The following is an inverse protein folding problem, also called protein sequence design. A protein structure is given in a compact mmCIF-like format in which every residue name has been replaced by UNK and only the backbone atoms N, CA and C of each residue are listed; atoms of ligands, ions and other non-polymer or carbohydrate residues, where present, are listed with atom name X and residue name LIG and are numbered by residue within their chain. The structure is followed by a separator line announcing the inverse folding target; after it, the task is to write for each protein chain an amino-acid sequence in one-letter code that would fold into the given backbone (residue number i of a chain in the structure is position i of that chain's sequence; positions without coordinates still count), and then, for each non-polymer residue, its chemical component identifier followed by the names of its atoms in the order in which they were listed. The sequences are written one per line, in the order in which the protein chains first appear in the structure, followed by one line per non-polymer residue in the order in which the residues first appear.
data_IF_820490068143
#
_entry.id   IF_820490068143
#
_cell.length_a   1.000
_cell.length_b   1.000
_cell.length_c   1.000
_cell.angle_alpha   90.00
_cell.angle_beta   90.00
_cell.angle_gamma   90.00
#
_symmetry.space_group_name_H-M   'P 1'
#
loop_
_entity.id
_entity.type
_entity.pdbx_description
1 polymer ?
#
# COMPACT_ATOMS: atom_id res chain seq x y z
N UNK A 1 -7.79 -39.17 41.41
CA UNK A 1 -7.10 -38.88 43.37
C UNK A 1 -7.80 -37.36 43.07
N UNK A 2 -8.91 -37.50 44.31
CA UNK A 2 -9.61 -36.59 44.52
C UNK A 2 -8.80 -35.38 46.04
N UNK A 3 -9.44 -34.01 45.50
CA UNK A 3 -9.16 -33.25 46.88
C UNK A 3 -8.86 -31.51 46.93
N UNK A 4 -9.79 -31.09 46.76
CA UNK A 4 -10.49 -30.34 47.37
C UNK A 4 -10.21 -28.86 47.86
N UNK A 5 -10.80 -27.52 47.21
CA UNK A 5 -11.33 -26.36 47.42
C UNK A 5 -11.14 -25.75 48.88
N UNK A 6 -10.61 -24.75 49.03
CA UNK A 6 -11.36 -24.19 50.66
C UNK A 6 -11.14 -22.56 50.25
N UNK A 7 -12.61 -22.41 50.75
CA UNK A 7 -13.25 -21.04 50.58
C UNK A 7 -12.84 -20.29 52.19
N UNK A 8 -12.86 -18.92 52.09
CA UNK A 8 -13.45 -17.83 53.36
C UNK A 8 -13.12 -16.48 52.73
N UNK A 9 -14.02 -16.04 52.44
CA UNK A 9 -15.47 -15.14 53.41
C UNK A 9 -15.12 -14.17 54.47
N UNK A 10 -14.99 -13.13 54.45
CA UNK A 10 -15.58 -11.81 55.31
C UNK A 10 -15.51 -10.80 54.94
N UNK A 11 -17.10 -10.43 54.74
CA UNK A 11 -18.39 -9.73 55.79
C UNK A 11 -17.72 -8.28 55.53
N UNK A 12 -18.20 -7.11 55.32
CA UNK A 12 -18.59 -6.03 55.62
C UNK A 12 -18.98 -5.39 57.06
N UNK A 13 -18.53 -3.99 56.91
CA UNK A 13 -20.02 -3.18 58.03
C UNK A 13 -19.86 -1.57 57.74
N UNK A 14 -20.96 -0.91 57.22
CA UNK A 14 -20.80 0.45 57.32
C UNK A 14 -21.01 1.44 58.32
N UNK A 15 -21.01 2.77 58.69
CA UNK A 15 -21.57 3.48 59.40
C UNK A 15 -21.75 4.86 58.78
N UNK A 16 -22.97 5.44 58.89
CA UNK A 16 -23.08 6.27 58.71
C UNK A 16 -23.01 7.04 59.77
N UNK A 17 -23.05 8.70 59.66
CA UNK A 17 -23.75 9.41 61.01
C UNK A 17 -23.84 10.97 60.16
N UNK A 18 -24.65 11.21 60.96
CA UNK A 18 -25.06 12.82 60.38
C UNK A 18 -24.64 13.87 60.88
N UNK A 19 -25.05 14.89 60.83
CA UNK A 19 -25.00 16.53 61.59
C UNK A 19 -24.87 17.77 60.62
N UNK A 20 -26.04 18.53 60.82
CA UNK A 20 -26.59 19.48 60.45
C UNK A 20 -26.25 21.04 60.62
N UNK A 21 -26.66 21.81 60.30
CA UNK A 21 -27.08 23.38 60.66
C UNK A 21 -25.46 24.34 61.00
N UNK A 22 -25.62 25.57 60.49
CA UNK A 22 -26.53 26.47 60.77
C UNK A 22 -26.07 27.52 59.87
N UNK A 23 -26.89 28.92 59.28
CA UNK A 23 -27.34 29.68 58.60
C UNK A 23 -26.20 31.22 59.18
N UNK A 24 -25.88 31.93 58.38
CA UNK A 24 -25.52 32.87 58.35
C UNK A 24 -25.14 34.18 57.13
N UNK A 25 -26.38 35.11 57.26
CA UNK A 25 -26.67 36.17 55.92
C UNK A 25 -25.44 37.47 55.97
N UNK A 26 -25.60 37.85 55.05
CA UNK A 26 -25.34 39.40 54.94
C UNK A 26 -23.81 39.63 54.49
N UNK A 27 -23.01 40.48 53.24
CA UNK A 27 -24.19 41.31 52.39
C UNK A 27 -23.40 41.68 51.26
N UNK A 28 -24.29 42.65 50.44
CA UNK A 28 -23.45 43.39 49.25
C UNK A 28 -22.91 43.91 49.25
N UNK A 29 -22.00 43.84 48.09
CA UNK A 29 -20.68 45.00 47.34
C UNK A 29 -20.77 44.42 45.76
N UNK A 30 -21.20 45.63 45.27
CA UNK A 30 -21.78 45.70 43.76
C UNK A 30 -20.30 46.53 43.62
N UNK A 31 -19.46 45.42 42.87
CA UNK A 31 -18.11 46.39 42.07
C UNK A 31 -18.70 45.74 41.05
N UNK A 32 -18.32 46.90 39.98
CA UNK A 32 -18.56 46.91 38.36
C UNK A 32 -17.16 46.60 37.94
N UNK A 33 -17.24 45.32 37.29
CA UNK A 33 -16.39 44.62 35.81
C UNK A 33 -16.77 44.66 34.75
N UNK A 34 -15.94 46.05 34.32
CA UNK A 34 -16.07 45.89 32.81
C UNK A 34 -15.57 44.47 32.11
N UNK A 35 -16.83 44.48 31.13
CA UNK A 35 -16.30 43.22 30.02
C UNK A 35 -15.48 43.54 28.97
N UNK A 36 -15.00 42.91 29.39
CA UNK A 36 -13.18 42.97 28.37
C UNK A 36 -13.73 41.80 27.39
N UNK A 37 -13.94 42.07 26.03
CA UNK A 37 -14.94 41.39 25.08
C UNK A 37 -13.41 40.74 24.68
N UNK A 38 -13.16 39.15 25.16
CA UNK A 38 -12.28 37.88 24.54
C UNK A 38 -12.97 37.82 23.03
N UNK A 39 -12.22 38.75 21.82
CA UNK A 39 -12.06 38.22 20.50
C UNK A 39 -12.27 36.58 20.25
N UNK A 40 -12.91 35.84 20.70
CA UNK A 40 -12.49 34.41 20.42
C UNK A 40 -12.24 34.60 18.63
N UNK A 41 -10.65 34.83 18.51
CA UNK A 41 -9.92 34.21 17.36
C UNK A 41 -10.01 32.72 17.03
N UNK A 42 -11.44 32.32 16.43
CA UNK A 42 -11.49 31.08 15.96
C UNK A 42 -10.54 30.40 15.20
N UNK A 43 -9.88 29.77 15.83
CA UNK A 43 -8.58 28.78 14.92
C UNK A 43 -9.20 28.69 14.07
N UNK A 44 -8.75 28.91 12.72
CA UNK A 44 -9.16 28.29 11.43
C UNK A 44 -8.29 27.03 11.26
N UNK A 45 -8.76 25.77 11.39
CA UNK A 45 -8.17 24.63 11.37
C UNK A 45 -7.50 24.77 10.19
N UNK A 46 -5.64 24.94 9.90
CA UNK A 46 -5.32 24.45 8.38
C UNK A 46 -6.21 23.03 8.02
N UNK A 47 -6.33 23.31 6.42
CA UNK A 47 -7.08 22.40 5.44
C UNK A 47 -6.51 20.83 6.23
N UNK A 48 -6.72 20.28 6.72
CA UNK A 48 -6.25 18.57 6.79
C UNK A 48 -5.16 18.24 5.24
N UNK A 49 -4.23 18.22 5.17
CA UNK A 49 -3.85 17.71 3.91
C UNK A 49 -4.09 16.16 3.92
N UNK A 50 -4.51 15.62 2.35
CA UNK A 50 -4.72 14.42 2.04
C UNK A 50 -3.10 13.32 1.69
N UNK A 51 -3.28 12.61 2.00
CA UNK A 51 -1.83 12.17 2.02
C UNK A 51 -1.49 10.81 1.71
N UNK A 52 -0.89 10.04 0.36
CA UNK A 52 -0.94 9.22 -0.52
C UNK A 52 0.53 8.47 -0.28
N UNK A 53 0.78 7.58 0.01
CA UNK A 53 1.86 6.93 -0.54
C UNK A 53 1.82 5.84 -1.98
N UNK A 54 2.58 6.06 -2.99
CA UNK A 54 2.89 5.10 -4.06
C UNK A 54 4.17 4.53 -4.28
N UNK A 55 3.74 2.76 -4.57
CA UNK A 55 4.76 1.88 -4.63
C UNK A 55 4.67 1.82 -5.83
N UNK A 56 5.92 2.24 -7.12
CA UNK A 56 5.67 1.99 -8.48
C UNK A 56 6.23 0.14 -8.86
N UNK A 57 6.77 -0.87 -7.63
CA UNK A 57 7.10 -2.04 -7.90
C UNK A 57 8.39 -2.08 -8.81
N UNK A 58 8.59 -3.46 -9.40
CA UNK A 58 9.61 -3.44 -10.89
C UNK A 58 10.53 -4.30 -10.38
N UNK A 59 9.42 -5.91 -9.73
CA UNK A 59 10.39 -6.96 -9.76
C UNK A 59 11.35 -6.98 -8.17
N UNK A 60 12.52 -7.18 -8.06
CA UNK A 60 13.26 -7.20 -7.11
C UNK A 60 13.80 -6.14 -6.47
N UNK A 61 13.92 -5.16 -7.55
CA UNK A 61 13.93 -3.25 -7.22
C UNK A 61 13.07 -3.28 -6.31
N UNK A 62 11.92 -3.77 -5.95
CA UNK A 62 10.63 -3.22 -5.06
C UNK A 62 11.25 -3.70 -3.51
N UNK A 63 12.23 -4.01 -3.46
CA UNK A 63 13.27 -4.08 -2.27
C UNK A 63 13.28 -2.67 -1.26
N UNK A 64 13.88 -2.02 -2.37
CA UNK A 64 13.96 -0.31 -1.88
C UNK A 64 12.59 0.00 -1.29
N UNK A 65 11.48 -0.03 -2.58
CA UNK A 65 10.28 0.29 -1.39
C UNK A 65 9.69 -0.59 -0.34
N UNK A 66 10.01 -1.72 -0.37
CA UNK A 66 9.90 -2.67 1.41
C UNK A 66 10.66 -1.61 2.51
N UNK A 67 11.57 -1.28 2.04
CA UNK A 67 12.75 -0.68 2.86
C UNK A 67 12.23 0.99 3.67
N UNK A 68 11.58 1.82 2.55
CA UNK A 68 10.87 2.56 2.98
C UNK A 68 9.59 2.90 3.67
N UNK A 69 9.15 1.49 3.17
CA UNK A 69 7.96 1.40 4.14
C UNK A 69 8.23 0.73 5.38
N UNK A 70 9.02 -0.15 5.54
CA UNK A 70 9.96 -0.31 6.94
C UNK A 70 10.01 0.25 7.97
N UNK A 71 11.04 2.04 7.24
CA UNK A 71 10.90 2.61 7.81
C UNK A 71 9.83 3.45 8.53
N UNK A 72 9.09 4.01 7.29
CA UNK A 72 7.87 4.34 7.63
C UNK A 72 7.03 4.01 8.95
N UNK A 73 7.13 2.63 8.81
CA UNK A 73 6.38 1.66 10.49
C UNK A 73 6.99 2.05 11.99
N UNK A 74 8.35 2.06 11.86
CA UNK A 74 9.70 2.59 12.79
C UNK A 74 9.05 3.69 13.10
N UNK A 75 9.10 4.66 12.59
CA UNK A 75 8.43 6.23 12.95
C UNK A 75 7.34 6.27 12.93
N UNK A 76 6.43 5.54 12.69
CA UNK A 76 4.82 5.59 13.46
C UNK A 76 4.39 6.77 11.84
N UNK A 77 4.71 6.69 10.82
CA UNK A 77 4.10 7.22 9.74
C UNK A 77 2.61 6.44 9.04
N UNK A 78 1.83 7.31 8.94
CA UNK A 78 0.34 6.70 8.12
C UNK A 78 0.11 7.84 7.20
N UNK A 79 -0.09 6.97 5.92
CA UNK A 79 -0.89 7.69 4.88
C UNK A 79 -2.41 7.29 5.33
N UNK A 80 -3.48 8.32 4.37
CA UNK A 80 -4.58 8.04 3.81
C UNK A 80 -5.14 6.82 3.09
N UNK A 81 -4.11 6.81 1.76
CA UNK A 81 -4.43 5.56 1.25
C UNK A 81 -2.67 5.38 0.17
N UNK A 82 -2.81 4.34 -0.22
CA UNK A 82 -1.63 3.29 -0.88
C UNK A 82 -2.09 3.13 -2.35
N UNK A 83 -0.99 2.91 -3.15
CA UNK A 83 -1.58 2.72 -4.94
C UNK A 83 -0.29 1.83 -4.69
N UNK A 84 -0.19 0.66 -5.49
CA UNK A 84 0.68 -0.67 -5.71
C UNK A 84 0.38 -0.79 -7.01
N UNK A 85 1.76 -0.80 -7.57
CA UNK A 85 1.71 -1.37 -9.07
C UNK A 85 3.30 -2.68 -8.98
N UNK A 86 2.54 -3.82 -9.27
CA UNK A 86 3.38 -4.87 -9.68
C UNK A 86 3.69 -5.36 -7.75
N UNK A 87 4.96 -5.38 -8.53
CA UNK A 87 5.63 -5.82 -6.68
C UNK A 87 5.25 -5.11 -5.88
N UNK A 88 5.21 -3.49 -5.87
CA UNK A 88 4.60 -2.18 -5.00
C UNK A 88 2.98 -3.01 -4.74
N UNK A 89 2.48 -3.62 -4.92
CA UNK A 89 0.99 -3.72 -4.36
C UNK A 89 1.40 -5.02 -3.58
N UNK A 90 2.23 -6.04 -3.48
CA UNK A 90 2.89 -6.88 -1.96
C UNK A 90 3.25 -5.68 -1.23
N UNK A 91 4.00 -5.20 -1.61
CA UNK A 91 4.74 -4.41 0.06
C UNK A 91 3.66 -3.29 0.78
N UNK A 92 2.49 -2.81 -0.16
CA UNK A 92 1.51 -2.34 0.64
C UNK A 92 0.67 -3.04 1.36
N UNK A 93 0.03 -4.34 0.90
CA UNK A 93 -0.32 -5.37 1.59
C UNK A 93 0.57 -5.19 2.99
N UNK A 94 1.87 -5.90 2.91
CA UNK A 94 2.20 -6.15 4.23
C UNK A 94 2.31 -4.68 4.84
N UNK A 95 2.23 -3.61 4.80
CA UNK A 95 2.85 -2.40 5.10
C UNK A 95 1.27 -1.99 5.60
N UNK A 96 -0.12 -2.30 5.33
CA UNK A 96 -0.96 -1.72 5.91
C UNK A 96 -1.46 -3.19 6.90
N UNK A 97 -0.87 -4.49 6.56
CA UNK A 97 -0.61 -5.15 7.62
C UNK A 97 -0.29 -5.09 9.01
N UNK A 98 0.57 -3.96 8.65
CA UNK A 98 1.64 -4.18 10.11
C UNK A 98 2.91 -4.99 10.18
N UNK A 99 2.78 -5.60 9.11
CA UNK A 99 4.55 -6.73 9.47
C UNK A 99 5.33 -6.29 8.79
N UNK A 100 6.02 -5.47 9.61
CA UNK A 100 7.27 -5.20 9.57
C UNK A 100 8.35 -5.91 9.53
N UNK A 101 9.60 -5.46 8.11
CA UNK A 101 10.55 -6.74 7.77
C UNK A 101 9.63 -8.14 7.04
N UNK A 102 8.75 -7.99 6.53
CA UNK A 102 8.36 -9.10 6.01
C UNK A 102 8.36 -9.01 4.64
N UNK A 103 8.34 -8.12 3.90
CA UNK A 103 8.80 -7.83 2.80
C UNK A 103 10.07 -7.92 2.76
N UNK A 104 11.02 -7.21 3.43
CA UNK A 104 12.54 -7.55 3.23
C UNK A 104 12.79 -9.08 3.57
N UNK A 105 12.39 -9.80 3.95
CA UNK A 105 12.36 -11.44 4.51
C UNK A 105 11.80 -12.11 3.36
N UNK A 106 10.41 -11.27 2.28
CA UNK A 106 10.56 -12.51 1.29
C UNK A 106 11.61 -12.14 -0.14
N UNK A 107 11.74 -10.86 -0.19
CA UNK A 107 12.95 -10.97 -0.97
C UNK A 107 14.98 -11.17 -0.98
N UNK A 108 15.04 -11.44 0.26
CA UNK A 108 16.44 -12.11 1.16
C UNK A 108 16.02 -13.31 0.99
N UNK A 109 15.18 -13.98 1.02
CA UNK A 109 14.96 -15.87 1.28
C UNK A 109 14.03 -16.55 0.39
N UNK A 110 12.21 -16.28 0.11
CA UNK A 110 11.65 -16.31 -0.32
C UNK A 110 11.89 -16.56 -1.73
N UNK A 111 12.04 -14.96 -2.34
CA UNK A 111 12.45 -14.58 -3.81
C UNK A 111 13.52 -15.53 -4.83
N UNK A 112 14.52 -16.49 -3.65
CA UNK A 112 15.38 -17.20 -4.59
C UNK A 112 14.85 -18.44 -4.39
N UNK A 113 13.91 -19.01 -3.71
CA UNK A 113 13.50 -20.34 -3.87
C UNK A 113 12.85 -20.71 -5.37
N UNK A 114 12.96 -21.98 -5.40
CA UNK A 114 12.74 -22.72 -6.68
C UNK A 114 11.43 -22.81 -7.04
N UNK A 115 10.62 -22.78 -6.10
CA UNK A 115 9.02 -22.54 -5.94
C UNK A 115 8.96 -21.15 -6.65
N UNK A 116 9.87 -19.85 -6.62
CA UNK A 116 9.34 -18.96 -6.76
C UNK A 116 9.16 -18.81 -8.12
N UNK A 117 10.76 -18.74 -8.98
CA UNK A 117 11.20 -18.83 -9.74
C UNK A 117 11.82 -19.61 -10.87
N UNK A 118 11.72 -20.48 -11.45
CA UNK A 118 12.47 -21.07 -12.18
C UNK A 118 12.34 -21.39 -13.75
N UNK A 119 13.58 -22.22 -14.56
CA UNK A 119 13.59 -22.37 -15.73
C UNK A 119 12.57 -23.46 -15.85
N UNK A 120 12.21 -24.26 -14.79
CA UNK A 120 11.61 -25.17 -15.43
C UNK A 120 10.28 -24.83 -15.15
N UNK A 121 9.71 -23.87 -14.20
CA UNK A 121 8.55 -23.13 -14.09
C UNK A 121 7.68 -22.76 -15.21
N UNK A 122 9.16 -22.09 -16.06
CA UNK A 122 8.74 -21.71 -17.55
C UNK A 122 8.45 -21.75 -18.43
N UNK A 123 9.16 -23.81 -18.41
CA UNK A 123 8.78 -24.65 -19.72
C UNK A 123 8.00 -25.67 -19.37
N UNK A 124 6.94 -25.59 -17.92
CA UNK A 124 6.00 -26.24 -18.34
C UNK A 124 4.67 -25.92 -18.01
N UNK A 125 4.92 -24.25 -17.17
CA UNK A 125 3.51 -24.19 -17.05
C UNK A 125 3.32 -22.04 -17.63
N UNK A 126 4.46 -21.97 -18.42
CA UNK A 126 4.31 -20.70 -19.07
C UNK A 126 5.01 -19.34 -18.39
N UNK A 127 5.48 -19.80 -16.83
CA UNK A 127 5.45 -18.32 -15.78
C UNK A 127 6.52 -18.65 -15.64
N UNK A 128 7.75 -17.75 -15.19
CA UNK A 128 8.72 -17.56 -15.09
C UNK A 128 8.68 -16.86 -13.78
N UNK A 129 7.63 -16.34 -13.26
CA UNK A 129 7.32 -16.02 -11.74
C UNK A 129 6.20 -17.23 -11.39
N UNK A 130 5.88 -17.67 -10.59
CA UNK A 130 5.07 -18.40 -9.69
C UNK A 130 4.14 -17.30 -9.11
N UNK A 131 3.42 -16.83 -9.41
CA UNK A 131 2.48 -15.85 -8.71
C UNK A 131 1.49 -16.61 -7.67
N UNK A 132 1.10 -17.42 -8.05
CA UNK A 132 0.89 -18.52 -7.28
C UNK A 132 1.14 -19.57 -6.35
N UNK A 133 2.23 -19.08 -6.00
CA UNK A 133 3.30 -19.26 -5.12
C UNK A 133 3.21 -18.82 -4.18
N UNK A 134 3.66 -17.20 -4.50
CA UNK A 134 3.72 -15.79 -3.85
C UNK A 134 2.36 -15.79 -3.13
N UNK A 135 1.41 -15.24 -3.71
CA UNK A 135 -0.40 -15.00 -3.10
C UNK A 135 -1.05 -15.98 -2.77
N UNK A 136 -0.39 -17.12 -2.88
CA UNK A 136 -1.47 -18.16 -2.63
C UNK A 136 -0.48 -19.50 -1.73
N UNK A 137 0.17 -19.94 -2.27
CA UNK A 137 1.01 -21.36 -1.49
C UNK A 137 1.65 -20.10 0.26
N UNK A 138 2.63 -19.20 -0.05
CA UNK A 138 3.07 -18.71 0.98
C UNK A 138 2.51 -17.78 1.42
N UNK A 139 1.24 -17.09 1.51
CA UNK A 139 0.86 -15.69 2.24
C UNK A 139 -0.67 -15.93 2.66
N UNK A 140 -1.39 -17.17 2.14
CA UNK A 140 -2.77 -17.75 2.39
C UNK A 140 -2.23 -18.03 4.34
N UNK A 141 -3.41 -17.53 4.75
CA UNK A 141 -3.11 -18.21 6.26
C UNK A 141 -2.66 -19.44 6.94
N UNK A 142 -2.65 -20.78 6.00
CA UNK A 142 -2.12 -21.67 6.34
C UNK A 142 -0.91 -22.12 5.64
N UNK A 143 -0.39 -21.16 4.96
CA UNK A 143 0.86 -20.97 4.27
C UNK A 143 1.94 -20.82 5.06
N UNK A 144 3.71 -20.93 4.69
CA UNK A 144 4.50 -20.62 5.19
C UNK A 144 4.73 -19.25 5.62
N UNK A 145 4.24 -18.17 5.32
CA UNK A 145 4.30 -17.13 5.50
C UNK A 145 3.43 -16.08 5.53
N UNK A 146 2.19 -16.52 5.85
CA UNK A 146 0.99 -15.68 6.08
C UNK A 146 0.96 -14.02 5.94
N UNK A 147 -0.28 -13.65 5.01
CA UNK A 147 -0.77 -12.09 5.33
C UNK A 147 -1.63 -12.49 6.74
N UNK A 148 -1.31 -11.13 7.27
CA UNK A 148 -2.47 -10.84 8.71
C UNK A 148 -3.51 -10.42 7.68
N UNK A 149 -4.54 -10.82 7.43
CA UNK A 149 -5.53 -10.58 6.71
C UNK A 149 -6.37 -9.20 7.43
N UNK A 150 -6.63 -9.85 8.98
CA UNK A 150 -7.60 -9.49 9.53
C UNK A 150 -6.92 -7.70 10.06
N UNK A 151 -5.47 -8.03 10.32
CA UNK A 151 -4.92 -6.54 10.63
C UNK A 151 -5.14 -5.52 9.24
N UNK A 152 -4.47 -6.05 8.09
CA UNK A 152 -4.84 -5.57 6.50
C UNK A 152 -5.85 -4.95 6.85
N UNK A 153 -7.27 -5.90 6.40
CA UNK A 153 -8.73 -5.25 6.60
C UNK A 153 -9.38 -4.39 7.32
N UNK A 154 -8.91 -4.15 8.74
CA UNK A 154 -8.79 -3.36 9.85
C UNK A 154 -8.34 -2.03 9.63
N UNK A 155 -7.27 -2.27 9.00
CA UNK A 155 -6.49 -0.58 8.24
C UNK A 155 -7.47 0.27 7.99
N UNK A 156 -7.57 1.65 8.22
CA UNK A 156 -8.57 2.38 7.69
C UNK A 156 -7.66 3.27 6.76
N UNK A 157 -6.61 2.78 6.27
CA UNK A 157 -6.05 3.34 5.28
C UNK A 157 -6.43 2.87 3.93
N UNK A 158 -6.85 3.58 2.91
CA UNK A 158 -7.46 3.45 1.74
C UNK A 158 -5.98 2.09 0.76
N UNK A 159 -6.62 1.46 -0.03
CA UNK A 159 -5.87 0.87 -0.75
C UNK A 159 -6.25 0.65 -2.61
N UNK A 160 -5.26 0.52 -3.35
CA UNK A 160 -5.78 0.65 -4.96
C UNK A 160 -4.68 -0.07 -5.42
N UNK A 161 -4.90 -1.02 -6.01
CA UNK A 161 -3.74 -2.20 -6.73
C UNK A 161 -3.85 -1.47 -8.32
N UNK A 162 -3.01 -1.49 -9.36
CA UNK A 162 -2.55 -1.35 -10.56
C UNK A 162 -2.71 -1.97 -11.32
N UNK A 163 -3.68 -2.76 -12.54
CA UNK A 163 -3.51 -4.04 -13.40
C UNK A 163 -4.02 -3.03 -14.58
N UNK A 164 -3.53 -3.71 -15.88
CA UNK A 164 -4.12 -3.84 -17.53
C UNK A 164 -4.58 -4.31 -18.01
N UNK A 165 -6.16 -4.34 -18.28
CA UNK A 165 -6.91 -5.20 -18.99
C UNK A 165 -6.57 -5.57 -20.15
N UNK A 166 -6.18 -6.73 -20.17
CA UNK A 166 -5.28 -7.14 -21.38
C UNK A 166 -5.80 -7.17 -22.69
N UNK A 167 -7.37 -6.85 -22.78
CA UNK A 167 -8.67 -6.77 -23.89
C UNK A 167 -8.31 -5.60 -24.93
N UNK A 168 -8.29 -4.51 -23.86
CA UNK A 168 -8.59 -3.42 -24.10
C UNK A 168 -7.25 -2.27 -24.02
N UNK A 169 -6.34 -2.45 -23.60
CA UNK A 169 -5.03 -1.72 -22.90
C UNK A 169 -5.71 -1.22 -21.34
N UNK A 170 -6.38 -0.93 -21.26
CA UNK A 170 -7.04 0.10 -20.06
C UNK A 170 -6.81 -0.33 -18.84
N UNK A 171 -6.02 1.40 -18.01
CA UNK A 171 -5.85 0.82 -16.97
C UNK A 171 -7.00 0.48 -16.03
N UNK A 172 -6.68 -0.72 -15.23
CA UNK A 172 -7.74 -1.22 -13.77
C UNK A 172 -7.67 -0.89 -12.70
N UNK A 173 -8.39 -0.14 -11.48
CA UNK A 173 -7.94 0.10 -10.54
C UNK A 173 -8.79 -0.32 -9.73
N UNK A 174 -8.27 -1.61 -8.59
CA UNK A 174 -8.88 -2.59 -8.42
C UNK A 174 -8.98 -1.71 -6.86
N UNK A 175 -9.76 -1.37 -5.86
CA UNK A 175 -9.95 -1.08 -4.53
C UNK A 175 -9.42 -2.56 -3.55
N UNK A 176 -9.28 -1.50 -2.34
CA UNK A 176 -9.45 -2.31 -0.95
C UNK A 176 -9.81 -3.59 -1.05
N UNK A 177 -11.47 -3.17 -0.87
CA UNK A 177 -12.33 -4.19 -0.71
C UNK A 177 -12.24 -5.10 -1.60
N UNK A 178 -11.78 -5.13 -3.23
CA UNK A 178 -11.18 -6.16 -4.31
C UNK A 178 -10.45 -8.02 -3.14
N UNK A 179 -9.71 -7.34 -2.46
CA UNK A 179 -8.97 -8.12 -1.25
C UNK A 179 -10.12 -9.23 -0.44
N UNK A 180 -9.85 -10.19 -0.65
CA UNK A 180 -10.16 -11.01 0.36
C UNK A 180 -9.50 -12.24 1.49
N UNK A 181 -10.13 -12.72 2.26
CA UNK A 181 -9.10 -13.59 2.85
C UNK A 181 -8.98 -14.92 2.11
N UNK A 182 -7.72 -15.11 2.16
CA UNK A 182 -6.71 -16.18 1.20
C UNK A 182 -7.34 -15.51 -0.44
N UNK A 183 -7.44 -14.76 -0.86
CA UNK A 183 -7.63 -14.30 -2.09
C UNK A 183 -6.75 -12.95 -2.39
N UNK A 184 -5.64 -13.29 -3.13
CA UNK A 184 -4.65 -11.75 -3.50
C UNK A 184 -4.93 -11.84 -4.88
N UNK A 185 -5.87 -11.95 -5.25
CA UNK A 185 -6.05 -12.42 -6.73
C UNK A 185 -5.69 -10.96 -7.86
N UNK A 186 -5.96 -10.00 -6.82
CA UNK A 186 -5.54 -8.47 -7.41
C UNK A 186 -4.20 -8.59 -7.76
N UNK A 187 -3.40 -8.62 -6.66
CA UNK A 187 -2.11 -8.84 -6.71
C UNK A 187 -1.30 -9.78 -7.64
N UNK A 188 -1.70 -10.54 -8.24
CA UNK A 188 -1.62 -11.40 -9.08
C UNK A 188 -2.02 -10.64 -10.23
N UNK A 189 -2.96 -10.01 -10.50
CA UNK A 189 -3.20 -9.53 -11.96
C UNK A 189 -2.02 -8.27 -12.14
N UNK A 190 -1.86 -7.62 -10.77
CA UNK A 190 -1.05 -6.39 -11.24
C UNK A 190 0.24 -6.81 -11.45
N UNK A 191 0.94 -8.49 -10.90
CA UNK A 191 2.27 -8.29 -11.06
C UNK A 191 2.58 -9.26 -12.41
N UNK A 192 1.47 -9.76 -13.84
CA UNK A 192 1.49 -10.41 -14.34
C UNK A 192 1.96 -10.08 -15.60
N UNK A 193 3.18 -9.93 -15.49
CA UNK A 193 4.61 -9.04 -16.49
C UNK A 193 4.23 -9.75 -17.82
N UNK A 194 3.68 -9.58 -18.97
CA UNK A 194 3.71 -9.77 -20.03
C UNK A 194 4.80 -10.95 -20.64
N UNK A 195 4.68 -11.97 -21.20
CA UNK A 195 5.62 -12.80 -21.99
C UNK A 195 6.44 -13.90 -20.62
N UNK A 196 6.79 -13.15 -19.21
CA UNK A 196 7.25 -13.60 -18.58
C UNK A 196 5.93 -14.80 -17.47
N UNK A 197 5.07 -13.98 -17.98
CA UNK A 197 3.71 -15.01 -17.08
C UNK A 197 2.91 -14.47 -18.08
N UNK A 198 1.66 -15.83 -18.01
CA UNK A 198 0.35 -15.88 -18.75
C UNK A 198 -0.52 -14.87 -17.82
N UNK A 199 -1.66 -13.88 -18.24
CA UNK A 199 -2.51 -12.94 -17.90
C UNK A 199 -3.31 -13.92 -16.54
N UNK A 200 -3.31 -12.91 -15.94
CA UNK A 200 -4.52 -13.37 -14.43
C UNK A 200 -5.41 -13.20 -14.77
N UNK A 201 -6.40 -13.70 -14.41
CA UNK A 201 -8.08 -13.49 -15.10
C UNK A 201 -8.94 -13.10 -13.41
N UNK A 202 -9.42 -12.59 -13.41
CA UNK A 202 -10.48 -12.20 -12.44
C UNK A 202 -11.89 -11.87 -13.14
N UNK A 203 -12.53 -12.14 -12.38
CA UNK A 203 -14.20 -12.24 -13.22
C UNK A 203 -14.57 -12.44 -14.92
N UNK A 204 -13.48 -13.69 -15.43
CA UNK A 204 -13.30 -13.07 -16.80
C UNK A 204 -12.59 -12.88 -17.80
N UNK A 205 -12.27 -11.56 -17.01
CA UNK A 205 -10.98 -10.71 -17.76
C UNK A 205 -9.80 -10.95 -17.50
N UNK A 206 -9.03 -11.28 -18.45
CA UNK A 206 -7.29 -10.83 -18.31
C UNK A 206 -6.82 -9.92 -18.04
N UNK A 207 -5.95 -10.04 -17.31
CA UNK A 207 -5.06 -8.93 -16.60
C UNK A 207 -3.60 -9.07 -16.74
N UNK A 208 -2.88 -7.97 -16.91
CA UNK A 208 -1.31 -7.33 -17.00
C UNK A 208 -1.30 -6.75 -16.13
N UNK A 209 0.40 -7.01 -15.68
CA UNK A 209 0.83 -5.74 -14.70
C UNK A 209 0.68 -4.32 -15.01
N UNK A 210 -0.02 -3.95 -13.55
CA UNK A 210 -0.05 -2.26 -14.15
C UNK A 210 0.62 -1.44 -14.75
N UNK A 211 2.40 -1.89 -14.49
CA UNK A 211 3.24 -0.63 -15.12
C UNK A 211 3.32 -0.84 -16.67
N UNK A 212 2.42 -1.26 -17.16
CA UNK A 212 2.49 -1.36 -18.73
C UNK A 212 1.39 -0.29 -19.06
N UNK A 213 0.80 0.19 -17.93
CA UNK A 213 -0.14 0.85 -18.51
C UNK A 213 -0.29 2.71 -17.56
N UNK A 214 0.20 2.53 -16.32
CA UNK A 214 -0.08 3.06 -15.45
C UNK A 214 1.04 2.98 -14.29
N UNK A 215 2.46 2.99 -14.76
CA UNK A 215 3.67 2.82 -14.29
C UNK A 215 4.01 3.34 -12.87
N UNK A 216 3.70 5.14 -12.92
CA UNK A 216 3.98 5.84 -11.96
C UNK A 216 2.69 6.63 -11.83
N UNK A 217 1.94 6.13 -10.97
CA UNK A 217 0.11 6.86 -10.93
C UNK A 217 0.07 7.34 -10.09
N UNK A 218 1.04 8.83 -10.23
CA UNK A 218 1.09 10.20 -9.60
C UNK A 218 -0.25 10.60 -9.63
N UNK A 219 -0.28 10.81 -11.46
CA UNK A 219 -1.69 11.95 -11.72
C UNK A 219 -3.34 11.47 -10.93
N UNK A 220 -3.02 9.75 -11.12
CA UNK A 220 -4.60 9.31 -10.64
C UNK A 220 -4.52 9.45 -8.92
N UNK A 221 -3.39 9.39 -8.23
CA UNK A 221 -3.55 10.02 -6.90
C UNK A 221 -3.64 11.60 -6.45
N UNK A 222 -3.61 12.37 -7.41
CA UNK A 222 -3.64 13.77 -7.57
C UNK A 222 -4.99 14.01 -7.85
N UNK A 223 -5.98 13.19 -9.20
CA UNK A 223 -7.34 13.26 -9.72
C UNK A 223 -8.05 12.69 -8.16
N UNK A 224 -7.73 12.13 -7.35
CA UNK A 224 -8.61 11.41 -6.27
C UNK A 224 -8.31 12.42 -5.10
N UNK A 225 -7.60 13.02 -5.02
CA UNK A 225 -7.82 14.58 -4.47
C UNK A 225 -6.60 14.66 -2.81
N UNK A 226 -5.80 13.99 -3.43
CA UNK A 226 -4.52 13.49 -2.46
C UNK A 226 -3.47 14.66 -2.69
N UNK A 227 -3.06 15.47 -1.89
CA UNK A 227 -2.17 17.03 -2.01
C UNK A 227 -1.20 16.69 -1.37
N UNK A 228 -0.37 15.60 -0.85
CA UNK A 228 0.85 15.20 -0.48
C UNK A 228 1.20 13.52 -0.36
N UNK A 229 1.88 13.65 -1.86
CA UNK A 229 2.13 12.02 -2.31
C UNK A 229 3.82 12.02 -1.44
N UNK A 230 3.88 10.69 -1.03
CA UNK A 230 5.89 9.88 -1.51
C UNK A 230 5.16 9.25 -2.34
N UNK A 231 6.07 9.46 -3.33
CA UNK A 231 6.32 8.76 -4.35
C UNK A 231 7.37 7.65 -4.07
N UNK A 232 7.77 6.47 -4.40
CA UNK A 232 8.64 4.94 -4.25
C UNK A 232 9.02 4.83 -5.55
N UNK A 233 10.03 5.33 -6.21
CA UNK A 233 10.62 4.81 -7.08
C UNK A 233 11.39 3.86 -7.15
N UNK A 234 11.75 2.84 -8.02
CA UNK A 234 12.36 1.85 -7.61
C UNK A 234 14.04 1.35 -8.93
N UNK A 235 13.98 2.96 -9.68
CA UNK A 235 15.23 3.39 -10.26
C UNK A 235 15.40 4.71 -9.77
N UNK A 236 16.50 5.08 -10.23
CA UNK A 236 17.28 6.42 -9.59
C UNK A 236 16.17 7.19 -11.00
N UNK A 237 15.85 8.59 -10.22
CA UNK A 237 14.72 9.49 -10.84
C UNK A 237 15.59 10.26 -12.13
N UNK A 238 16.19 10.30 -12.55
CA UNK A 238 16.87 11.08 -13.75
C UNK A 238 17.62 9.60 -14.54
N UNK A 239 17.11 8.42 -14.55
CA UNK A 239 17.29 7.51 -15.93
C UNK A 239 15.97 7.67 -16.61
N UNK A 240 15.87 7.74 -17.51
CA UNK A 240 14.89 7.78 -18.78
C UNK A 240 15.09 6.28 -18.98
N UNK A 241 13.88 5.64 -19.15
CA UNK A 241 13.25 4.30 -19.35
C UNK A 241 13.12 4.32 -20.92
N UNK A 242 14.26 2.80 -21.53
CA UNK A 242 14.21 2.80 -23.28
C UNK A 242 13.56 1.93 -23.40
N UNK A 243 12.48 2.42 -25.18
CA UNK A 243 11.75 1.15 -25.53
C UNK A 243 12.59 -0.24 -25.95
N UNK A 244 13.42 0.45 -26.35
CA UNK A 244 14.56 -0.98 -26.20
C UNK A 244 14.16 -2.61 -26.28
N UNK A 245 13.93 -2.94 -24.61
CA UNK A 245 13.42 -4.00 -23.64
C UNK A 245 12.26 -4.58 -24.18
N UNK A 246 11.26 -3.72 -24.61
CA UNK A 246 9.67 -3.90 -24.89
C UNK A 246 9.58 -3.98 -25.85
N UNK A 247 10.69 -4.06 -27.20
CA UNK A 247 9.75 -4.41 -28.65
C UNK A 247 9.71 -6.14 -28.27
N UNK A 248 10.13 -6.68 -28.20
CA UNK A 248 10.58 -8.08 -28.65
C UNK A 248 9.14 -8.92 -27.76
N UNK A 249 8.95 -8.50 -26.15
CA UNK A 249 7.61 -8.64 -25.46
C UNK A 249 6.74 -8.45 -26.51
N UNK A 250 6.49 -7.15 -26.83
CA UNK A 250 5.34 -6.79 -26.91
C UNK A 250 5.06 -7.19 -28.84
N UNK A 251 5.88 -7.52 -29.30
CA UNK A 251 5.92 -8.68 -30.98
C UNK A 251 4.91 -10.02 -30.71
N UNK A 252 5.57 -10.26 -29.84
CA UNK A 252 5.05 -11.63 -29.16
C UNK A 252 3.61 -11.39 -28.62
N UNK A 253 3.32 -10.56 -27.51
CA UNK A 253 2.20 -10.08 -27.42
C UNK A 253 0.83 -10.03 -28.09
N UNK A 254 1.25 -9.18 -29.38
CA UNK A 254 0.64 -8.18 -30.25
C UNK A 254 -0.50 -9.74 -30.92
N UNK A 255 0.10 -10.77 -30.92
CA UNK A 255 -0.89 -11.63 -31.40
C UNK A 255 -2.01 -12.41 -30.61
N UNK A 256 -2.40 -12.11 -30.01
CA UNK A 256 -3.63 -12.31 -27.82
C UNK A 256 -3.74 -11.39 -27.85
N UNK A 257 -2.97 -10.24 -27.31
CA UNK A 257 -3.36 -8.92 -26.94
C UNK A 257 -3.27 -7.75 -27.46
N UNK A 258 -3.48 -7.62 -28.41
CA UNK A 258 -2.72 -6.39 -29.33
C UNK A 258 -2.75 -5.10 -28.62
N UNK A 259 -3.97 -4.61 -28.14
CA UNK A 259 -4.40 -3.67 -27.16
C UNK A 259 -3.00 -3.19 -25.87
N UNK A 260 -2.81 -4.24 -25.36
CA UNK A 260 -2.12 -4.73 -24.22
C UNK A 260 -0.53 -4.16 -24.85
N UNK A 261 0.06 -5.22 -25.76
CA UNK A 261 1.29 -4.84 -26.68
C UNK A 261 1.23 -3.66 -26.91
N UNK A 262 0.33 -3.19 -27.24
CA UNK A 262 0.55 -1.81 -27.65
C UNK A 262 0.95 -0.67 -26.36
N UNK A 263 0.40 -1.06 -25.05
CA UNK A 263 1.00 -0.37 -23.95
C UNK A 263 1.91 -0.71 -23.69
N UNK A 264 2.63 -1.76 -23.96
CA UNK A 264 3.78 -2.75 -23.30
C UNK A 264 4.90 -1.70 -24.13
N UNK A 265 4.84 -1.37 -25.77
CA UNK A 265 5.51 -1.25 -26.47
C UNK A 265 5.59 0.67 -26.31
N UNK A 266 4.49 1.34 -26.04
CA UNK A 266 4.64 2.60 -25.25
C UNK A 266 4.88 2.91 -23.97
N UNK A 267 4.81 1.92 -23.37
CA UNK A 267 5.60 1.94 -21.32
C UNK A 267 6.66 2.90 -21.45
N UNK A 268 7.83 2.78 -21.97
CA UNK A 268 8.89 3.76 -21.64
C UNK A 268 8.46 5.16 -21.87
N UNK A 269 7.51 5.65 -22.80
CA UNK A 269 7.14 7.23 -22.73
C UNK A 269 5.97 7.36 -21.27
N UNK A 270 4.89 6.32 -21.32
CA UNK A 270 3.95 6.50 -20.14
C UNK A 270 5.05 6.98 -19.16
N UNK A 271 5.96 6.23 -18.80
CA UNK A 271 6.77 5.83 -17.35
C UNK A 271 7.55 7.55 -17.16
N UNK A 272 8.31 7.48 -18.56
CA UNK A 272 8.96 9.13 -18.47
C UNK A 272 8.03 10.16 -17.83
N UNK A 273 7.20 10.90 -18.89
CA UNK A 273 6.10 11.19 -18.83
C UNK A 273 5.40 11.71 -17.65
N UNK A 274 5.09 10.27 -16.78
CA UNK A 274 4.69 10.52 -15.16
C UNK A 274 6.26 10.64 -14.84
N UNK A 275 6.88 10.58 -14.65
CA UNK A 275 8.41 10.92 -13.82
C UNK A 275 8.34 12.24 -13.98
N UNK A 276 8.33 12.45 -14.94
CA UNK A 276 8.70 14.16 -15.45
C UNK A 276 7.55 15.38 -14.96
N UNK A 277 6.44 14.23 -15.11
CA UNK A 277 5.46 14.74 -14.05
C UNK A 277 5.10 15.22 -12.11
N UNK A 278 5.49 13.87 -11.64
CA UNK A 278 6.06 13.73 -10.16
C UNK A 278 7.45 14.62 -9.93
N UNK A 279 7.84 14.82 -10.81
CA UNK A 279 8.96 15.87 -10.66
C UNK A 279 8.73 17.52 -10.61
N UNK A 280 7.83 17.66 -11.77
CA UNK A 280 6.66 19.29 -11.31
C UNK A 280 6.47 19.32 -10.14
N UNK A 281 5.87 18.53 -9.66
CA UNK A 281 4.60 18.06 -7.90
C UNK A 281 5.75 17.89 -7.27
N UNK A 282 7.35 17.34 -7.48
CA UNK A 282 8.03 17.86 -6.00
C UNK A 282 8.60 18.99 -5.98
N UNK A 283 8.44 19.91 -7.19
CA UNK A 283 8.87 21.58 -7.21
C UNK A 283 7.94 22.15 -6.72
N UNK A 284 6.76 21.91 -6.68
CA UNK A 284 5.92 22.51 -6.30
C UNK A 284 4.75 22.17 -4.44
N UNK A 285 6.18 21.05 -4.24
CA UNK A 285 5.90 20.70 -2.59
C UNK A 285 4.64 19.59 -2.57
N UNK A 286 3.72 19.27 -3.26
CA UNK A 286 2.87 18.38 -3.30
C UNK A 286 3.73 17.01 -3.32
N UNK A 287 4.76 16.52 -3.96
CA UNK A 287 5.35 15.53 -4.01
C UNK A 287 7.09 15.15 -3.49
N UNK A 288 6.80 13.99 -2.98
CA UNK A 288 8.09 13.62 -2.47
C UNK A 288 8.80 12.52 -3.06
N UNK A 289 9.59 12.61 -3.50
CA UNK A 289 10.14 11.60 -4.43
C UNK A 289 11.47 10.65 -3.95
N UNK A 290 11.00 9.39 -3.67
CA UNK A 290 11.95 8.59 -2.72
C UNK A 290 12.72 7.78 -4.05
N UNK A 291 13.89 7.60 -4.72
CA UNK A 291 14.52 6.93 -4.89
C UNK A 291 15.89 6.03 -5.09
N UNK A 292 16.45 5.20 -5.22
CA UNK A 292 17.87 4.53 -5.29
C UNK A 292 18.89 5.75 -5.85
N UNK A 293 20.21 5.74 -5.64
CA UNK A 293 21.36 6.69 -6.53
C UNK A 293 21.44 5.65 -7.77
N UNK A 294 21.26 4.36 -7.26
CA UNK A 294 21.96 3.35 -8.18
C UNK A 294 21.24 1.93 -8.23
N UNK A 295 21.08 0.78 -8.97
CA UNK A 295 20.26 0.03 -8.90
C UNK A 295 21.31 -1.36 -8.04
N UNK A 296 22.38 -0.83 -7.56
CA UNK A 296 23.49 -2.01 -6.99
C UNK A 296 23.31 -3.51 -7.96
N UNK A 297 23.07 -3.40 -8.88
CA UNK A 297 23.62 -4.42 -10.09
C UNK A 297 22.30 -5.07 -10.18
N UNK A 298 20.69 -4.61 -9.85
CA UNK A 298 19.45 -5.32 -9.58
C UNK A 298 19.05 -5.29 -10.94
#
# INVERSE_FOLDING_TARGET
MTVKATDNGHKATAHADTGARDAGAAETVESQRTDTQRSDVSAQSKPSHRTALIDVGGGFRAIFGAGVMDRCQEEGITFDHCYGVSAGSANMVSFLAGQHGRNHKFYTEYAFRKEYASFDSYVKHHNFANLDYVYGTLSNHDGEYPVDYEAFAANPTGFTVIACNALDGSAKYFDKSDVHYDDFNIMKASSAVPVACEPYVIDGVPYFDGGIVDPVPVQKAIDDGYDRIVLVLTRPKDVLREQKRDIAPARILRHSYPAAAERLLNRYATYNDEVALAKEYERDGRVLILAPDDLCGL
#
